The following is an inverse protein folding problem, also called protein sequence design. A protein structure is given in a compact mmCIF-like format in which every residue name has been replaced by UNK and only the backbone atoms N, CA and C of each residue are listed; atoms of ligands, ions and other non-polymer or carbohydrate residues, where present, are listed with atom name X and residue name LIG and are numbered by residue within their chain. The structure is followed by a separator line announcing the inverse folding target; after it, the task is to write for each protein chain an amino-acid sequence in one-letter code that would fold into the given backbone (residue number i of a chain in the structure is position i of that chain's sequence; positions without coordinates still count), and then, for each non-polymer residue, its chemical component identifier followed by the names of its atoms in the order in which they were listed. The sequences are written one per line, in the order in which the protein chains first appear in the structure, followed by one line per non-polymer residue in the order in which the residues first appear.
data_IF_083644740528
#
_entry.id   IF_083644740528
#
_cell.length_a   1.000
_cell.length_b   1.000
_cell.length_c   1.000
_cell.angle_alpha   90.00
_cell.angle_beta   90.00
_cell.angle_gamma   90.00
#
_symmetry.space_group_name_H-M   'P 1'
#
loop_
_entity.id
_entity.type
_entity.pdbx_description
1 polymer ?
#
# COMPACT_ATOMS: atom_id res chain seq x y z
N UNK A 1 1.18 14.58 -2.78
CA UNK A 1 1.50 13.85 -1.96
C UNK A 1 3.36 14.26 -1.99
N UNK A 2 4.01 13.50 -1.48
CA UNK A 2 5.49 13.35 -1.01
C UNK A 2 6.07 12.26 -2.11
N UNK A 3 6.85 12.44 -2.85
CA UNK A 3 7.41 12.06 -3.40
C UNK A 3 8.79 12.61 -4.70
N UNK A 4 9.65 11.87 -4.94
CA UNK A 4 10.91 12.51 -5.46
C UNK A 4 10.80 13.29 -6.42
N UNK A 5 11.11 14.65 -6.66
CA UNK A 5 11.08 16.02 -7.56
C UNK A 5 12.39 16.65 -7.58
N UNK A 6 12.66 16.24 -8.89
CA UNK A 6 13.96 17.42 -9.47
C UNK A 6 13.94 18.39 -8.81
N UNK A 7 13.33 19.13 -8.61
CA UNK A 7 13.86 20.30 -7.98
C UNK A 7 14.14 20.80 -6.37
N UNK A 8 13.85 19.19 -6.05
CA UNK A 8 13.94 18.69 -4.48
C UNK A 8 15.14 18.22 -4.61
N UNK A 9 15.72 17.66 -5.58
CA UNK A 9 16.91 16.28 -5.26
C UNK A 9 17.98 17.08 -5.07
N UNK A 10 18.79 16.49 -3.95
CA UNK A 10 20.18 16.96 -3.49
C UNK A 10 21.29 16.38 -3.97
N UNK A 11 22.06 16.71 -4.76
CA UNK A 11 23.31 16.08 -5.81
C UNK A 11 24.22 15.68 -4.72
N UNK A 12 25.18 14.24 -4.92
CA UNK A 12 26.33 13.74 -4.21
C UNK A 12 27.32 14.95 -4.98
N UNK A 13 28.60 14.84 -3.92
CA UNK A 13 29.68 16.12 -4.14
C UNK A 13 29.99 15.58 -5.35
N UNK A 14 30.89 15.94 -6.11
CA UNK A 14 31.87 15.94 -7.28
C UNK A 14 32.30 14.94 -7.40
N UNK A 15 33.17 14.28 -5.92
CA UNK A 15 33.60 13.24 -6.17
C UNK A 15 33.13 12.06 -5.96
N UNK A 16 32.04 12.08 -5.91
CA UNK A 16 31.17 10.34 -6.20
C UNK A 16 29.97 10.74 -7.36
N UNK A 17 29.79 9.54 -7.84
CA UNK A 17 28.98 9.32 -9.33
C UNK A 17 28.23 8.51 -9.05
N UNK A 18 26.73 8.58 -9.46
CA UNK A 18 25.26 7.87 -8.94
C UNK A 18 25.67 6.47 -9.86
N UNK A 19 25.39 5.29 -9.10
CA UNK A 19 25.80 3.92 -9.92
C UNK A 19 24.67 3.25 -9.79
N UNK A 20 23.62 3.08 -9.16
CA UNK A 20 22.36 2.64 -8.89
C UNK A 20 21.66 3.66 -7.83
N UNK A 21 19.68 3.38 -8.39
CA UNK A 21 18.85 4.15 -7.68
C UNK A 21 17.99 2.45 -7.67
N UNK A 22 18.09 2.09 -6.07
CA UNK A 22 16.69 1.16 -5.89
C UNK A 22 15.65 1.87 -5.42
N UNK A 23 14.64 2.01 -6.33
CA UNK A 23 13.68 2.67 -5.15
C UNK A 23 12.42 1.68 -4.99
N UNK A 24 12.11 1.68 -3.69
CA UNK A 24 10.91 0.76 -3.22
C UNK A 24 9.71 1.71 -3.51
N UNK A 25 9.05 1.19 -4.41
CA UNK A 25 7.79 2.44 -4.82
C UNK A 25 6.71 1.48 -4.75
N UNK A 26 5.47 2.00 -4.26
CA UNK A 26 4.37 1.25 -4.23
C UNK A 26 3.49 0.57 -4.96
N UNK A 27 3.23 -0.90 -5.13
CA UNK A 27 1.80 -0.99 -5.72
C UNK A 27 1.40 -2.19 -5.25
N UNK A 28 1.34 -2.75 -3.97
CA UNK A 28 0.32 -4.41 -3.83
C UNK A 28 -1.06 -4.22 -4.40
N UNK A 29 -1.19 -5.67 -4.90
CA UNK A 29 -2.50 -6.65 -4.04
C UNK A 29 -3.03 -5.95 -2.74
N UNK A 30 -2.13 -5.47 -1.95
CA UNK A 30 -2.70 -4.97 -0.36
C UNK A 30 -1.91 -3.47 -0.34
N UNK A 31 -1.79 -2.69 -0.97
CA UNK A 31 -1.22 -1.12 -0.74
C UNK A 31 -1.98 -0.63 -0.34
N UNK A 32 -2.09 0.88 0.57
CA UNK A 32 -2.11 1.98 0.04
C UNK A 32 -1.50 2.92 -1.20
N UNK A 33 -2.48 2.23 -2.33
CA UNK A 33 -2.42 2.29 -3.36
C UNK A 33 -2.03 4.15 -3.20
N UNK A 34 -1.85 4.55 -4.44
CA UNK A 34 -2.48 5.60 -5.35
C UNK A 34 -4.04 5.10 -4.90
N UNK A 35 -4.80 6.26 -5.27
CA UNK A 35 -6.44 6.58 -4.74
C UNK A 35 -7.08 4.98 -5.25
N UNK A 36 -7.55 4.34 -4.09
CA UNK A 36 -8.35 3.29 -4.78
C UNK A 36 -9.57 2.74 -4.16
N UNK A 37 -10.29 1.72 -4.53
CA UNK A 37 -11.66 1.47 -3.82
C UNK A 37 -11.04 0.60 -2.16
N UNK A 38 -11.90 0.66 -1.40
CA UNK A 38 -11.63 -0.16 -0.20
C UNK A 38 -12.14 -1.56 -0.68
N UNK A 39 -11.49 -2.70 0.78
CA UNK A 39 -11.71 -3.56 0.50
C UNK A 39 -13.19 -4.61 1.08
N UNK A 40 -13.99 -4.93 0.11
CA UNK A 40 -15.15 -6.01 0.63
C UNK A 40 -15.50 -5.75 1.62
N UNK A 41 -14.77 -6.27 2.68
CA UNK A 41 -15.27 -6.77 4.05
C UNK A 41 -14.70 -5.33 4.90
N UNK A 42 -14.14 -4.19 4.26
CA UNK A 42 -14.62 -2.84 4.74
C UNK A 42 -15.44 -2.05 4.28
N UNK A 43 -16.13 -2.07 3.46
CA UNK A 43 -17.23 -1.58 2.73
C UNK A 43 -18.44 -1.50 3.93
N UNK A 44 -19.15 -0.61 3.67
CA UNK A 44 -20.67 -0.13 4.52
C UNK A 44 -21.62 -1.31 4.24
N UNK A 45 -22.18 -1.75 5.06
CA UNK A 45 -23.79 -2.10 4.38
C UNK A 45 -24.41 -2.08 3.26
N UNK A 46 -24.76 -0.44 3.82
CA UNK A 46 -25.21 0.51 2.37
C UNK A 46 -24.48 1.48 2.59
N UNK A 47 -23.79 1.31 1.00
CA UNK A 47 -23.36 2.29 0.63
C UNK A 47 -23.66 3.72 0.15
N UNK A 48 -23.70 5.00 0.29
CA UNK A 48 -24.54 6.11 0.35
C UNK A 48 -24.20 6.46 -1.32
N UNK A 49 -23.36 6.48 -1.84
CA UNK A 49 -23.23 6.33 -3.58
C UNK A 49 -22.48 4.75 -3.82
N UNK A 50 -22.95 4.98 -5.60
CA UNK A 50 -21.92 3.81 -6.19
C UNK A 50 -20.71 4.31 -6.22
N UNK A 51 -19.95 3.17 -6.34
CA UNK A 51 -18.26 2.97 -6.70
C UNK A 51 -18.43 2.50 -8.16
N UNK A 52 -18.09 3.64 -8.93
CA UNK A 52 -18.12 3.68 -10.63
C UNK A 52 -16.66 3.90 -10.77
N UNK A 53 -15.83 2.62 -11.80
CA UNK A 53 -14.41 2.68 -11.84
C UNK A 53 -14.84 2.51 -13.96
N UNK A 54 -15.03 4.36 -14.63
CA UNK A 54 -15.34 3.61 -15.90
C UNK A 54 -13.77 3.83 -16.71
N UNK A 55 -13.05 4.38 -16.16
CA UNK A 55 -11.80 4.63 -16.42
C UNK A 55 -10.67 3.76 -15.85
N UNK A 56 -10.51 3.05 -15.68
CA UNK A 56 -9.60 1.39 -14.91
C UNK A 56 -10.85 0.12 -15.42
N UNK A 57 -9.95 -0.64 -15.44
CA UNK A 57 -10.06 -1.79 -15.70
C UNK A 57 -9.24 -2.58 -15.22
N UNK A 58 -9.35 -3.97 -14.56
CA UNK A 58 -7.92 -4.61 -14.19
C UNK A 58 -7.81 -5.99 -15.45
N UNK A 59 -6.83 -5.56 -16.15
CA UNK A 59 -6.30 -6.04 -17.44
C UNK A 59 -5.69 -7.72 -16.84
N UNK A 60 -6.19 -8.97 -17.43
CA UNK A 60 -5.58 -10.15 -17.15
C UNK A 60 -5.73 -10.54 -18.47
N UNK A 61 -3.85 -10.55 -18.80
CA UNK A 61 -3.05 -11.23 -19.77
C UNK A 61 -2.57 -12.71 -19.93
N UNK A 62 -2.46 -13.82 -20.68
CA UNK A 62 -1.88 -14.65 -20.98
C UNK A 62 -0.77 -14.52 -22.00
N UNK A 63 0.02 -13.56 -21.75
CA UNK A 63 1.13 -14.06 -23.02
C UNK A 63 2.17 -15.33 -22.79
N UNK A 64 2.45 -15.34 -24.20
CA UNK A 64 3.21 -16.33 -24.14
C UNK A 64 4.45 -15.89 -23.91
N UNK A 65 5.64 -16.90 -22.72
CA UNK A 65 6.87 -16.52 -22.56
C UNK A 65 7.82 -16.42 -24.73
N UNK A 66 7.90 -17.22 -25.28
CA UNK A 66 8.06 -17.52 -26.64
C UNK A 66 7.23 -17.49 -27.44
N UNK A 67 6.73 -16.10 -28.65
CA UNK A 67 5.97 -16.68 -30.07
C UNK A 67 5.22 -15.46 -30.34
N UNK A 68 5.08 -15.50 -31.68
CA UNK A 68 4.76 -13.88 -32.20
C UNK A 68 3.32 -13.61 -32.10
N UNK A 69 2.45 -14.38 -31.64
CA UNK A 69 1.13 -14.31 -31.36
C UNK A 69 0.68 -13.47 -30.16
N UNK A 70 0.23 -12.36 -30.20
CA UNK A 70 -0.25 -11.38 -28.96
C UNK A 70 -1.35 -12.11 -28.28
N UNK A 71 -1.92 -12.53 -26.84
CA UNK A 71 -2.64 -12.87 -26.42
C UNK A 71 -4.00 -12.27 -26.46
N UNK A 72 -5.17 -12.12 -26.67
CA UNK A 72 -6.20 -11.41 -26.23
C UNK A 72 -6.29 -10.89 -25.68
N UNK A 73 -6.39 -9.16 -24.68
CA UNK A 73 -6.61 -9.11 -23.43
C UNK A 73 -8.34 -9.23 -22.66
N UNK A 74 -8.23 -9.37 -21.93
CA UNK A 74 -9.03 -9.65 -21.33
C UNK A 74 -9.51 -8.68 -19.73
N UNK A 75 -10.54 -7.59 -20.00
CA UNK A 75 -11.04 -7.21 -18.49
C UNK A 75 -11.78 -7.47 -17.80
N UNK A 76 -11.55 -8.12 -16.16
CA UNK A 76 -12.43 -7.84 -15.69
C UNK A 76 -12.96 -6.37 -14.95
N UNK A 77 -14.54 -7.08 -15.38
CA UNK A 77 -15.75 -5.95 -14.74
C UNK A 77 -17.11 -6.83 -14.03
N UNK A 78 -17.50 -5.65 -13.03
CA UNK A 78 -18.41 -6.49 -12.72
C UNK A 78 -19.84 -6.37 -14.09
N UNK A 79 -20.42 -7.73 -13.91
CA UNK A 79 -21.60 -8.32 -14.71
C UNK A 79 -22.57 -7.95 -13.53
N UNK A 80 -23.64 -6.79 -13.34
CA UNK A 80 -24.94 -6.88 -13.09
C UNK A 80 -25.79 -7.27 -13.71
N UNK A 81 -26.97 -8.06 -13.92
CA UNK A 81 -28.06 -8.27 -14.85
C UNK A 81 -29.15 -7.93 -14.05
N UNK A 82 -30.18 -7.90 -14.93
CA UNK A 82 -31.59 -7.35 -14.27
C UNK A 82 -31.96 -8.76 -14.02
N UNK A 83 -32.09 -9.79 -14.52
CA UNK A 83 -32.36 -10.67 -13.98
C UNK A 83 -31.84 -11.21 -12.75
N UNK A 84 -30.41 -11.41 -12.21
CA UNK A 84 -30.16 -11.50 -11.14
C UNK A 84 -31.02 -11.10 -9.61
N UNK A 85 -31.68 -11.93 -9.12
CA UNK A 85 -32.71 -11.07 -7.65
C UNK A 85 -31.63 -11.17 -6.97
N UNK A 86 -30.38 -12.10 -6.63
CA UNK A 86 -29.54 -11.63 -5.45
C UNK A 86 -28.99 -10.56 -5.27
N UNK A 87 -29.55 -9.27 -5.58
CA UNK A 87 -28.86 -8.38 -6.06
C UNK A 87 -28.40 -8.16 -4.19
N UNK A 88 -27.55 -7.30 -4.01
CA UNK A 88 -27.29 -6.84 -2.81
C UNK A 88 -28.18 -5.29 -2.46
N UNK A 89 -28.44 -5.09 -1.03
CA UNK A 89 -28.96 -4.20 -1.35
C UNK A 89 -28.92 -2.87 -1.35
N UNK A 90 -27.47 -2.59 -1.60
CA UNK A 90 -26.89 -1.36 -2.35
C UNK A 90 -26.22 -1.73 -3.47
N UNK A 91 -26.10 -0.92 -4.47
CA UNK A 91 -25.36 -1.26 -5.77
C UNK A 91 -24.16 -0.89 -5.72
N UNK A 92 -23.26 -2.04 -5.45
CA UNK A 92 -21.42 -1.39 -5.26
C UNK A 92 -21.36 -0.68 -6.73
N UNK A 93 -21.93 -0.13 -7.51
CA UNK A 93 -21.31 0.48 -8.98
C UNK A 93 -20.89 -1.05 -9.67
N UNK A 94 -20.23 -0.04 -10.39
CA UNK A 94 -18.96 -1.13 -11.57
C UNK A 94 -17.30 -1.43 -11.19
N UNK A 95 -16.73 -0.67 -10.06
CA UNK A 95 -15.41 -0.96 -9.64
C UNK A 95 -15.32 -2.21 -8.85
N UNK A 96 -14.59 -3.63 -9.81
CA UNK A 96 -14.20 -4.57 -9.07
C UNK A 96 -13.56 -4.16 -7.23
N UNK A 97 -13.97 -4.94 -6.31
CA UNK A 97 -13.46 -4.74 -4.79
C UNK A 97 -12.11 -5.20 -4.70
N UNK A 98 -11.13 -4.93 -3.91
CA UNK A 98 -10.50 -3.66 -3.96
C UNK A 98 -9.92 -3.44 -5.82
N UNK A 99 -9.92 -2.13 -6.06
CA UNK A 99 -9.52 -1.41 -7.31
C UNK A 99 -8.84 -0.49 -7.08
N UNK A 100 -7.73 -0.09 -8.18
CA UNK A 100 -7.24 1.15 -8.55
C UNK A 100 -7.96 2.15 -9.20
N UNK A 101 -8.28 3.11 -8.52
CA UNK A 101 -9.32 4.58 -9.13
C UNK A 101 -8.33 5.38 -10.40
N UNK A 102 -9.25 5.68 -11.63
CA UNK A 102 -8.31 6.21 -12.41
C UNK A 102 -7.53 7.65 -11.53
N UNK A 103 -7.76 8.17 -10.62
CA UNK A 103 -6.93 9.13 -10.24
C UNK A 103 -6.04 8.53 -9.52
N UNK A 104 -5.94 7.16 -8.81
CA UNK A 104 -4.79 6.47 -8.74
C UNK A 104 -3.79 6.25 -9.56
N UNK A 105 -4.93 5.71 -10.58
CA UNK A 105 -3.47 5.36 -12.06
C UNK A 105 -2.56 6.32 -13.10
N UNK A 106 -3.48 7.69 -12.28
CA UNK A 106 -2.77 9.39 -12.65
C UNK A 106 -1.75 9.32 -11.89
N UNK A 107 -1.57 9.40 -10.35
CA UNK A 107 -0.77 9.32 -9.33
C UNK A 107 0.67 8.58 -9.76
N UNK A 108 0.41 7.60 -10.31
CA UNK A 108 1.47 6.56 -10.55
C UNK A 108 2.07 6.58 -11.63
N UNK A 109 1.58 7.48 -12.80
CA UNK A 109 2.26 8.37 -13.78
C UNK A 109 3.22 8.83 -13.93
N UNK A 110 2.50 10.04 -12.26
CA UNK A 110 3.16 11.26 -12.36
C UNK A 110 4.34 10.87 -11.37
N UNK A 111 4.27 9.96 -10.31
CA UNK A 111 5.75 9.26 -9.86
C UNK A 111 6.61 8.79 -11.05
N UNK A 112 6.10 8.15 -11.70
CA UNK A 112 7.19 7.22 -12.82
C UNK A 112 7.95 8.89 -13.17
N UNK A 113 6.99 9.45 -14.34
CA UNK A 113 7.64 10.39 -14.55
C UNK A 113 8.63 11.15 -13.95
N UNK A 114 8.74 11.61 -12.79
CA UNK A 114 9.36 12.90 -11.39
C UNK A 114 10.43 11.42 -11.26
N UNK A 115 10.52 10.09 -11.35
CA UNK A 115 11.90 9.77 -10.44
C UNK A 115 12.62 9.56 -12.03
N UNK A 116 11.78 9.39 -13.30
CA UNK A 116 12.69 9.62 -14.65
C UNK A 116 13.40 11.05 -14.73
N UNK A 117 12.74 12.63 -14.20
CA UNK A 117 13.17 13.35 -14.12
C UNK A 117 14.22 13.85 -13.37
N UNK A 118 14.31 13.15 -11.79
CA UNK A 118 15.24 13.47 -11.41
C UNK A 118 16.62 12.32 -11.56
N UNK A 119 16.24 10.95 -11.86
CA UNK A 119 17.42 10.29 -11.92
C UNK A 119 18.13 9.60 -13.20
N UNK A 120 17.22 10.13 -14.29
CA UNK A 120 17.49 9.81 -15.55
C UNK A 120 18.98 10.13 -16.37
N UNK A 121 18.84 11.18 -15.96
CA UNK A 121 20.31 12.43 -16.38
C UNK A 121 22.05 12.07 -15.77
N UNK A 122 20.96 11.62 -14.39
CA UNK A 122 22.42 11.88 -13.09
C UNK A 122 22.91 10.18 -13.45
N UNK A 123 22.08 9.00 -13.66
CA UNK A 123 22.58 7.75 -13.83
C UNK A 123 23.60 7.66 -14.79
N UNK A 124 24.41 6.54 -15.07
CA UNK A 124 25.35 6.73 -15.68
C UNK A 124 24.79 5.60 -17.23
N UNK A 125 25.25 6.05 -17.96
CA UNK A 125 24.52 6.27 -19.65
C UNK A 125 24.50 4.16 -19.78
N UNK A 126 25.37 3.80 -19.59
CA UNK A 126 25.90 2.08 -19.62
C UNK A 126 24.35 1.46 -18.45
N UNK A 127 23.81 2.40 -17.70
CA UNK A 127 22.68 1.56 -17.09
C UNK A 127 21.67 2.64 -16.23
N UNK A 128 21.23 3.11 -17.28
CA UNK A 128 20.06 3.73 -17.12
C UNK A 128 18.38 3.26 -17.66
N UNK A 129 18.39 1.94 -16.65
CA UNK A 129 17.15 1.19 -16.57
C UNK A 129 16.69 1.75 -15.70
N UNK A 130 16.13 3.35 -15.60
CA UNK A 130 14.70 3.75 -15.24
C UNK A 130 13.45 3.99 -15.78
N UNK A 131 12.63 3.04 -15.43
CA UNK A 131 11.66 2.38 -16.58
C UNK A 131 10.81 3.69 -16.45
N UNK A 132 10.64 4.08 -17.75
CA UNK A 132 8.92 5.23 -18.10
C UNK A 132 8.28 4.96 -18.00
N UNK A 133 7.62 4.15 -16.57
CA UNK A 133 6.42 3.22 -16.36
C UNK A 133 5.27 4.28 -16.61
N UNK A 134 5.07 4.72 -17.80
CA UNK A 134 3.68 5.52 -17.74
C UNK A 134 3.25 6.16 -18.57
N UNK A 135 4.40 6.84 -19.46
CA UNK A 135 4.56 7.63 -20.25
C UNK A 135 4.98 7.46 -21.68
N UNK A 136 6.00 6.16 -21.94
CA UNK A 136 5.65 5.41 -23.51
C UNK A 136 5.77 4.43 -23.88
N UNK A 137 5.50 3.50 -24.34
CA UNK A 137 5.69 2.68 -24.92
C UNK A 137 7.34 2.11 -25.49
N UNK A 138 7.57 1.77 -24.42
CA UNK A 138 9.04 1.17 -23.95
C UNK A 138 8.30 0.04 -24.37
N UNK A 139 8.83 -0.48 -25.72
CA UNK A 139 8.07 -2.13 -26.46
C UNK A 139 8.97 -3.46 -25.97
N UNK A 140 9.20 -3.65 -24.79
CA UNK A 140 9.98 -4.23 -23.95
C UNK A 140 8.99 -4.74 -22.86
N UNK A 141 8.28 -5.62 -23.11
CA UNK A 141 6.95 -6.80 -21.96
C UNK A 141 8.57 -7.16 -20.94
N UNK A 142 8.38 -6.56 -19.44
CA UNK A 142 8.90 -6.62 -18.49
C UNK A 142 8.34 -7.64 -17.08
N UNK A 143 8.93 -8.42 -16.99
CA UNK A 143 8.45 -9.61 -16.15
C UNK A 143 8.33 -9.22 -15.00
N UNK A 144 6.88 -9.00 -14.29
CA UNK A 144 6.48 -8.77 -13.12
C UNK A 144 6.57 -10.12 -11.89
N UNK A 145 7.31 -9.93 -11.11
CA UNK A 145 7.56 -10.97 -10.42
C UNK A 145 6.94 -10.76 -8.92
N UNK A 146 6.14 -12.15 -8.58
CA UNK A 146 5.21 -11.93 -7.46
C UNK A 146 5.81 -13.04 -6.85
N UNK A 147 6.34 -13.38 -5.36
CA UNK A 147 6.62 -14.24 -4.51
C UNK A 147 5.41 -15.23 -4.17
N UNK A 148 5.29 -16.35 -4.01
CA UNK A 148 4.04 -17.40 -3.82
C UNK A 148 3.54 -16.40 -2.60
N UNK A 149 2.26 -16.75 -2.51
CA UNK A 149 1.83 -16.43 -1.21
C UNK A 149 1.91 -17.56 -0.13
N UNK A 150 2.13 -17.00 1.24
CA UNK A 150 2.67 -17.49 2.52
C UNK A 150 4.45 -17.76 2.50
N UNK A 151 5.16 -17.21 1.27
CA UNK A 151 6.94 -17.24 1.39
C UNK A 151 7.05 -15.69 1.01
N UNK A 152 6.11 -15.01 0.58
CA UNK A 152 6.09 -13.51 0.42
C UNK A 152 6.85 -12.52 1.60
N UNK A 153 8.57 -12.42 1.14
CA UNK A 153 9.16 -11.99 2.16
C UNK A 153 8.72 -10.57 2.16
N UNK A 154 8.46 -10.03 0.90
CA UNK A 154 8.45 -8.05 1.03
C UNK A 154 6.94 -7.97 1.41
N UNK A 155 5.70 -8.83 1.54
CA UNK A 155 4.26 -8.57 2.40
C UNK A 155 4.97 -9.88 3.34
N UNK A 156 5.61 -9.40 4.53
CA UNK A 156 6.26 -11.03 5.05
C UNK A 156 5.10 -12.04 5.78
N UNK A 157 4.28 -12.95 5.22
CA UNK A 157 3.75 -13.89 5.51
C UNK A 157 4.11 -15.12 6.24
N UNK A 158 5.69 -15.10 5.90
CA UNK A 158 5.74 -16.24 6.28
C UNK A 158 5.95 -16.61 8.05
N UNK A 159 5.96 -17.69 8.75
CA UNK A 159 5.27 -18.14 9.65
C UNK A 159 6.95 -17.33 10.94
N UNK A 160 6.92 -16.99 11.40
CA UNK A 160 7.78 -16.24 12.51
C UNK A 160 7.59 -16.19 13.85
N UNK A 161 7.24 -17.53 14.97
CA UNK A 161 7.03 -17.38 16.01
C UNK A 161 7.52 -16.31 17.06
N UNK A 162 8.47 -16.25 16.74
CA UNK A 162 9.31 -15.24 17.64
C UNK A 162 8.54 -13.66 17.29
N UNK A 163 8.95 -13.45 15.90
CA UNK A 163 8.17 -12.35 15.71
C UNK A 163 7.12 -11.80 16.38
N UNK A 164 6.42 -13.22 16.25
CA UNK A 164 4.60 -12.98 16.43
C UNK A 164 4.71 -12.80 17.98
N UNK A 165 5.53 -13.51 18.62
CA UNK A 165 5.29 -13.30 20.01
C UNK A 165 5.39 -11.69 20.31
N UNK A 166 6.64 -11.15 19.99
CA UNK A 166 7.39 -9.45 19.91
C UNK A 166 6.25 -8.69 19.65
N UNK A 167 5.92 -9.05 18.61
CA UNK A 167 4.69 -8.24 18.10
C UNK A 167 3.64 -8.24 18.97
N UNK A 168 2.92 -9.19 19.76
CA UNK A 168 1.72 -9.58 20.20
C UNK A 168 2.15 -8.87 21.40
N UNK A 169 3.29 -8.72 22.12
CA UNK A 169 3.38 -8.31 23.63
C UNK A 169 3.63 -6.86 23.63
N UNK A 170 3.68 -5.92 22.04
CA UNK A 170 3.32 -5.25 21.98
C UNK A 170 1.65 -4.47 21.69
N UNK A 171 0.86 -5.53 21.10
CA UNK A 171 -0.15 -4.89 20.76
C UNK A 171 -1.56 -6.11 21.48
N UNK A 172 -0.92 -6.80 22.45
CA UNK A 172 -2.05 -7.18 23.38
C UNK A 172 -2.95 -6.58 24.27
N UNK A 173 -3.67 -7.34 25.28
CA UNK A 173 -4.66 -6.50 25.87
C UNK A 173 -3.84 -6.41 27.15
N UNK A 174 -2.80 -7.65 27.45
CA UNK A 174 -2.28 -7.33 28.81
C UNK A 174 -0.71 -6.36 28.64
N UNK A 175 -0.94 -5.92 27.36
CA UNK A 175 0.35 -4.79 27.47
C UNK A 175 -0.54 -3.40 28.40
N UNK A 176 -0.31 -2.76 29.19
CA UNK A 176 -1.22 -1.68 30.04
C UNK A 176 -1.54 -0.38 28.93
N UNK A 177 -0.19 -0.30 28.68
CA UNK A 177 -0.34 1.11 27.76
C UNK A 177 -1.20 0.89 26.02
N UNK A 178 -1.46 -0.60 25.77
CA UNK A 178 -2.36 -0.55 24.59
C UNK A 178 -3.46 -0.69 25.21
N UNK A 179 -3.86 -1.72 26.01
CA UNK A 179 -5.15 -1.25 27.09
C UNK A 179 -5.65 0.11 27.24
N UNK A 180 -4.54 0.88 27.76
CA UNK A 180 -5.51 2.24 28.11
C UNK A 180 -5.58 2.92 26.57
N UNK A 181 -4.80 2.46 25.92
CA UNK A 181 -5.10 3.14 24.29
C UNK A 181 -6.56 2.78 23.36
N UNK A 182 -6.45 1.43 23.65
CA UNK A 182 -7.89 0.90 23.11
C UNK A 182 -9.22 1.52 24.32
N UNK A 183 -8.73 1.56 25.40
CA UNK A 183 -10.00 2.07 26.34
C UNK A 183 -10.45 3.13 25.69
N UNK A 184 -9.74 3.98 25.34
CA UNK A 184 -9.64 5.37 25.17
C UNK A 184 -10.16 5.77 24.30
N UNK A 185 -10.03 4.81 22.59
CA UNK A 185 -10.72 4.63 21.55
C UNK A 185 -12.23 4.25 21.48
N UNK A 186 -12.55 3.37 22.92
CA UNK A 186 -13.80 2.51 22.84
C UNK A 186 -14.78 3.45 21.95
N UNK A 187 -14.75 5.08 22.63
CA UNK A 187 -15.87 5.34 22.38
C UNK A 187 -16.11 5.66 20.98
N UNK A 188 -15.04 6.11 20.58
CA UNK A 188 -14.88 6.39 19.06
C UNK A 188 -14.99 5.06 18.05
N UNK A 189 -15.01 3.93 18.50
CA UNK A 189 -15.20 2.55 17.75
C UNK A 189 -16.66 2.32 18.16
N UNK A 190 -16.97 2.57 19.11
CA UNK A 190 -18.68 2.57 19.21
C UNK A 190 -19.24 3.54 18.28
N UNK A 191 -19.19 4.88 18.30
CA UNK A 191 -19.54 5.47 17.37
C UNK A 191 -19.46 4.94 15.86
N UNK A 192 -18.79 4.61 15.45
CA UNK A 192 -17.97 4.30 13.98
C UNK A 192 -18.76 2.97 13.40
N UNK A 193 -18.82 1.97 14.78
CA UNK A 193 -20.05 1.27 14.54
C UNK A 193 -21.41 1.14 14.81
N UNK A 194 -22.01 2.45 15.43
CA UNK A 194 -23.09 2.76 14.82
C UNK A 194 -23.83 3.16 14.07
N UNK A 195 -22.36 3.56 13.32
CA UNK A 195 -22.86 4.43 11.81
C UNK A 195 -22.99 3.39 10.97
N UNK A 196 -21.56 2.13 11.26
CA UNK A 196 -21.57 1.59 10.13
C UNK A 196 -22.30 0.33 10.17
N UNK A 197 -22.80 -0.04 11.15
CA UNK A 197 -23.72 -1.22 12.11
C UNK A 197 -23.14 -2.69 11.74
N UNK A 198 -22.07 -2.98 11.63
CA UNK A 198 -21.90 -4.65 11.45
C UNK A 198 -21.12 -5.50 12.02
N UNK A 199 -21.39 -5.03 13.61
CA UNK A 199 -20.19 -6.09 14.36
C UNK A 199 -21.52 -7.12 15.33
N UNK A 200 -21.93 -7.99 15.12
CA UNK A 200 -22.08 -9.25 16.03
C UNK A 200 -23.97 -8.96 16.02
N UNK A 201 -24.25 -8.54 14.78
CA UNK A 201 -26.12 -8.97 14.43
C UNK A 201 -26.43 -9.53 13.14
N UNK A 202 -27.23 -10.03 13.26
CA UNK A 202 -27.74 -10.92 12.04
C UNK A 202 -29.15 -9.44 11.60
N UNK A 203 -28.97 -9.35 10.38
CA UNK A 203 -29.08 -8.14 9.10
C UNK A 203 -30.84 -8.49 9.27
N UNK A 204 -31.45 -7.17 8.75
CA UNK A 204 -30.40 -6.05 8.20
C UNK A 204 -30.90 -5.18 9.18
N UNK A 205 -29.04 -4.15 8.92
CA UNK A 205 -28.35 -3.36 9.74
C UNK A 205 -29.39 -1.80 9.59
N UNK A 206 -29.57 -1.20 10.17
CA UNK A 206 -29.84 -0.28 10.95
C UNK A 206 -30.64 0.88 9.99
N UNK A 207 -32.23 0.93 9.19
CA UNK A 207 -32.36 1.68 8.73
C UNK A 207 -33.26 2.31 10.06
N UNK A 208 -33.01 3.96 10.51
CA UNK A 208 -34.55 4.52 11.21
C UNK A 208 -35.73 4.75 10.81
N UNK A 209 -36.75 3.49 10.87
CA UNK A 209 -37.96 3.36 10.13
C UNK A 209 -37.96 3.83 8.72
N UNK A 210 -36.61 3.11 7.92
CA UNK A 210 -37.27 2.54 6.28
C UNK A 210 -36.25 4.31 6.09
N UNK A 211 -35.55 5.27 7.17
CA UNK A 211 -35.22 6.53 6.06
C UNK A 211 -33.63 6.56 6.62
N UNK A 212 -32.59 7.34 5.97
CA UNK A 212 -31.72 7.59 6.66
C UNK A 212 -31.67 8.27 7.79
N UNK A 213 -30.84 8.04 8.70
CA UNK A 213 -29.96 8.27 9.75
C UNK A 213 -29.37 9.25 9.88
N UNK A 214 -29.88 10.46 10.28
CA UNK A 214 -28.80 11.60 10.68
C UNK A 214 -27.44 11.51 10.93
N UNK A 215 -26.87 10.76 11.28
CA UNK A 215 -25.40 9.80 11.81
C UNK A 215 -24.64 9.93 10.62
N UNK A 216 -23.91 10.73 10.39
CA UNK A 216 -22.50 10.32 9.53
C UNK A 216 -21.26 10.98 9.88
N UNK A 217 -20.50 10.01 9.12
CA UNK A 217 -18.98 10.45 9.77
C UNK A 217 -18.61 12.20 9.22
N UNK A 218 -18.19 12.54 10.52
CA UNK A 218 -17.95 13.99 10.19
C UNK A 218 -16.10 14.06 10.08
N UNK A 219 -15.57 15.42 9.91
CA UNK A 219 -14.16 15.23 9.46
C UNK A 219 -13.47 14.64 10.84
N UNK A 220 -14.08 15.47 12.02
CA UNK A 220 -13.43 15.61 13.18
C UNK A 220 -13.56 13.47 13.82
N UNK A 221 -14.38 13.05 13.23
CA UNK A 221 -14.40 11.63 13.69
C UNK A 221 -13.19 11.02 12.60
N UNK A 222 -13.17 11.44 10.94
CA UNK A 222 -11.79 10.99 10.35
C UNK A 222 -10.42 11.65 10.87
N UNK A 223 -10.51 12.84 11.40
CA UNK A 223 -9.10 12.96 11.79
C UNK A 223 -9.23 12.26 13.41
N UNK A 224 -9.32 11.91 14.33
CA UNK A 224 -9.23 11.50 15.58
C UNK A 224 -9.41 9.49 15.01
N UNK A 225 -9.54 9.45 14.27
CA UNK A 225 -8.95 7.84 13.52
C UNK A 225 -7.29 8.45 13.00
N UNK A 226 -7.10 9.25 11.99
CA UNK A 226 -5.83 9.40 11.43
C UNK A 226 -4.68 9.66 12.81
N UNK A 227 -5.05 10.81 13.61
CA UNK A 227 -4.23 10.93 15.43
C UNK A 227 -3.77 9.46 15.91
N UNK A 228 -5.66 8.55 15.86
CA UNK A 228 -4.81 7.30 16.12
C UNK A 228 -4.21 6.18 15.92
N UNK A 229 -4.00 6.27 14.45
CA UNK A 229 -3.94 5.52 13.64
C UNK A 229 -2.17 5.78 13.49
N UNK A 230 -1.65 7.13 13.79
CA UNK A 230 -0.51 7.59 13.78
C UNK A 230 0.48 6.98 15.19
N UNK A 231 -0.58 7.24 15.88
CA UNK A 231 0.23 6.74 17.40
C UNK A 231 0.02 5.30 17.25
N UNK A 232 -0.56 4.54 16.97
CA UNK A 232 -0.64 3.29 16.85
C UNK A 232 0.91 2.83 15.75
N UNK A 233 1.17 3.54 14.96
CA UNK A 233 2.39 3.16 14.08
C UNK A 233 3.78 3.24 14.70
N UNK A 234 3.62 4.61 14.95
CA UNK A 234 4.58 5.72 16.46
C UNK A 234 4.99 3.84 17.13
N UNK A 235 3.65 3.54 18.17
CA UNK A 235 4.10 2.60 18.87
C UNK A 235 4.31 0.95 18.38
N UNK A 236 3.77 0.75 17.36
CA UNK A 236 3.89 -0.55 16.95
C UNK A 236 5.28 -1.23 16.30
N UNK A 237 5.96 0.47 15.35
CA UNK A 237 6.94 0.15 14.83
C UNK A 237 8.17 0.85 15.21
N UNK A 238 8.22 1.59 16.43
CA UNK A 238 9.55 2.23 16.66
C UNK A 238 9.64 2.53 18.12
N UNK A 239 8.37 2.37 18.68
CA UNK A 239 8.02 3.43 20.49
C UNK A 239 8.01 2.62 21.35
N UNK A 240 8.12 0.93 20.94
CA UNK A 240 7.85 -0.43 21.94
C UNK A 240 9.13 -0.79 22.27
N UNK A 241 9.85 -1.29 23.38
CA UNK A 241 11.36 -1.58 23.50
C UNK A 241 11.24 -2.97 22.52
N UNK A 242 10.12 -3.71 22.16
CA UNK A 242 10.27 -5.11 21.01
C UNK A 242 9.93 -5.01 20.15
N UNK A 243 10.02 -3.51 19.64
CA UNK A 243 9.64 -2.97 17.36
C UNK A 243 10.41 -3.42 17.26
N UNK A 244 11.83 -3.18 17.20
CA UNK A 244 12.72 -3.39 16.82
C UNK A 244 13.01 -4.87 16.45
N UNK A 245 12.80 -5.75 17.41
CA UNK A 245 13.27 -7.29 17.35
C UNK A 245 12.40 -7.96 16.66
N UNK A 246 10.91 -7.54 16.47
CA UNK A 246 10.05 -7.80 15.97
C UNK A 246 9.84 -7.57 14.33
N UNK A 247 10.25 -6.82 14.08
CA UNK A 247 10.67 -6.29 12.74
C UNK A 247 11.73 -6.48 11.87
N UNK A 248 12.88 -6.75 12.74
CA UNK A 248 13.88 -7.52 11.96
C UNK A 248 13.76 -8.69 12.22
N UNK A 249 12.90 -9.27 12.82
CA UNK A 249 12.89 -10.94 12.93
C UNK A 249 11.65 -10.85 11.81
N UNK A 250 11.17 -10.31 11.46
CA UNK A 250 9.84 -10.79 10.65
C UNK A 250 9.59 -10.01 9.25
N UNK A 251 11.04 -9.06 9.08
CA UNK A 251 11.62 -8.71 7.70
C UNK A 251 12.96 -8.79 7.45
N UNK A 252 13.50 -9.57 8.14
CA UNK A 252 15.04 -9.69 8.24
C UNK A 252 15.22 -10.57 6.45
N UNK A 253 14.35 -11.50 6.70
CA UNK A 253 14.59 -12.16 4.85
C UNK A 253 14.29 -11.13 3.65
N UNK A 254 13.59 -10.19 3.56
CA UNK A 254 13.70 -9.24 2.27
C UNK A 254 14.72 -8.21 2.71
N UNK A 255 15.01 -7.94 4.13
CA UNK A 255 16.65 -6.70 3.88
C UNK A 255 17.95 -7.47 3.63
N UNK A 256 17.63 -8.87 3.75
CA UNK A 256 18.78 -9.70 2.87
C UNK A 256 18.75 -9.77 1.82
N UNK A 257 17.32 -9.76 0.69
CA UNK A 257 17.13 -9.63 -0.39
C UNK A 257 17.49 -8.15 -0.83
N UNK A 258 17.10 -6.87 -0.07
CA UNK A 258 17.44 -5.90 -0.42
C UNK A 258 19.26 -5.84 -0.52
N UNK A 259 20.02 -6.33 0.27
CA UNK A 259 21.21 -6.23 0.67
C UNK A 259 21.54 -6.87 -1.11
N UNK A 260 21.56 -8.01 -1.31
CA UNK A 260 21.95 -8.58 -2.85
C UNK A 260 21.26 -7.54 -3.89
N UNK A 261 20.15 -7.42 -3.68
CA UNK A 261 20.06 -6.46 -4.85
C UNK A 261 20.65 -4.93 -4.85
N UNK A 262 21.40 -4.49 -3.97
CA UNK A 262 22.29 -3.58 -3.73
C UNK A 262 23.48 -4.28 -4.42
N UNK A 263 23.67 -4.97 -4.43
CA UNK A 263 24.83 -5.56 -4.74
C UNK A 263 24.98 -5.88 -6.11
N UNK A 264 23.66 -6.45 -6.39
CA UNK A 264 23.80 -7.04 -7.81
C UNK A 264 23.32 -5.99 -8.62
N UNK A 265 22.65 -4.72 -7.88
CA UNK A 265 23.02 -3.74 -8.81
C UNK A 265 20.94 -3.56 -9.85
N UNK A 266 19.78 -4.00 -8.86
CA UNK A 266 18.37 -4.46 -9.86
C UNK A 266 17.56 -4.55 -8.71
N UNK A 267 16.37 -4.11 -9.00
CA UNK A 267 15.33 -3.85 -8.13
C UNK A 267 14.20 -2.63 -8.22
N UNK A 268 13.00 -3.15 -8.66
CA UNK A 268 11.95 -2.39 -8.43
C UNK A 268 11.08 -2.62 -7.67
N UNK A 269 10.79 -2.31 -6.73
CA UNK A 269 9.98 -3.41 -5.53
C UNK A 269 8.59 -2.78 -5.44
N UNK A 270 7.41 -3.61 -5.30
CA UNK A 270 6.26 -3.14 -5.00
C UNK A 270 5.99 -3.42 -3.24
N UNK A 271 5.57 -3.14 -2.78
CA UNK A 271 5.45 -3.58 -1.09
C UNK A 271 4.76 -2.86 -0.03
N UNK A 272 4.08 -3.50 1.08
CA UNK A 272 2.90 -3.04 2.05
C UNK A 272 3.28 -1.90 2.71
N UNK A 273 1.94 -1.38 3.11
CA UNK A 273 2.45 0.39 4.00
C UNK A 273 2.32 -0.40 5.50
N UNK A 274 2.64 -1.76 5.67
CA UNK A 274 2.84 -2.36 6.96
C UNK A 274 4.46 -3.13 6.64
N UNK A 275 4.94 -3.08 5.29
CA UNK A 275 6.10 -3.37 4.65
C UNK A 275 7.18 -2.08 4.92
N UNK A 276 6.38 -1.18 4.81
CA UNK A 276 7.47 0.60 4.75
C UNK A 276 7.39 0.93 6.05
N UNK A 277 6.62 0.07 7.10
CA UNK A 277 6.30 0.71 8.61
C UNK A 277 7.74 -0.10 9.12
N UNK A 278 7.48 -1.62 8.60
CA UNK A 278 8.64 -2.16 9.12
C UNK A 278 10.32 -2.27 8.37
N UNK A 279 10.02 -1.60 6.82
CA UNK A 279 11.41 -1.01 6.89
C UNK A 279 11.90 0.57 7.21
N UNK A 280 11.04 1.06 7.54
CA UNK A 280 11.37 3.11 8.10
C UNK A 280 11.89 2.28 9.50
N UNK A 281 11.12 1.05 10.42
CA UNK A 281 11.94 0.61 11.54
C UNK A 281 12.96 -0.06 11.43
N UNK A 282 12.61 -0.92 10.75
CA UNK A 282 14.76 -1.35 10.66
C UNK A 282 15.73 -0.34 10.41
N UNK A 283 15.20 0.67 9.79
CA UNK A 283 16.22 1.80 8.88
C UNK A 283 15.95 3.08 10.55
N UNK A 284 15.36 2.35 11.28
CA UNK A 284 15.36 3.50 12.40
C UNK A 284 15.26 5.50 12.74
N UNK A 285 14.19 5.79 11.51
CA UNK A 285 13.81 6.76 11.34
C UNK A 285 13.22 7.33 12.32
N UNK A 286 13.62 8.76 12.36
CA UNK A 286 13.79 9.39 13.56
C UNK A 286 12.06 9.45 14.00
N UNK A 287 11.22 10.21 12.23
CA UNK A 287 9.40 10.55 12.68
C UNK A 287 9.02 9.12 11.90
N UNK A 288 8.36 8.41 12.66
CA UNK A 288 6.96 7.22 11.73
C UNK A 288 5.71 8.11 12.52
N UNK A 289 4.93 7.51 10.84
CA UNK A 289 3.57 8.46 10.88
C UNK A 289 2.87 7.13 9.94
N UNK A 290 1.77 7.48 9.94
CA UNK A 290 0.54 6.67 8.93
C UNK A 290 0.61 7.01 7.63
N UNK A 291 1.70 5.72 6.89
CA UNK A 291 1.56 6.90 5.67
C UNK A 291 0.35 6.67 4.72
N UNK A 292 0.40 7.95 3.98
CA UNK A 292 -0.75 8.01 2.91
C UNK A 292 -0.54 7.35 1.82
N UNK A 293 -1.59 7.45 1.26
CA UNK A 293 -1.88 6.76 -0.08
C UNK A 293 -0.51 7.50 -1.37
N UNK A 294 -0.12 6.31 -1.89
CA UNK A 294 0.86 7.13 -3.29
C UNK A 294 2.31 7.28 -2.49
N UNK A 295 2.68 7.59 -1.31
CA UNK A 295 3.52 8.13 -0.74
C UNK A 295 4.96 7.00 -1.20
N UNK A 296 5.79 8.09 -2.12
CA UNK A 296 6.82 7.34 -2.17
C UNK A 296 8.36 7.73 -1.20
N UNK A 297 8.67 6.96 -0.60
CA UNK A 297 9.59 6.93 1.08
C UNK A 297 10.67 7.13 1.41
N UNK A 298 11.39 5.45 0.60
CA UNK A 298 12.92 5.20 0.27
C UNK A 298 13.51 4.79 -0.90
N UNK A 299 14.24 5.85 -1.21
CA UNK A 299 15.11 5.78 -2.42
C UNK A 299 16.58 5.38 -1.96
N UNK A 300 17.24 4.06 -2.25
CA UNK A 300 18.53 4.28 -1.98
C UNK A 300 18.94 4.35 -2.97
N UNK A 301 20.28 5.19 -3.20
CA UNK A 301 21.21 5.86 -3.88
C UNK A 301 22.82 5.30 -3.75
N UNK A 302 23.29 4.06 -4.80
CA UNK A 302 24.49 3.57 -4.19
C UNK A 302 25.17 4.70 -5.49
N UNK A 303 26.50 5.34 -4.65
CA UNK A 303 27.79 5.67 -5.17
C UNK A 303 28.70 5.05 -5.10
N UNK A 304 29.62 5.58 -6.34
CA UNK A 304 31.61 5.32 -5.93
C UNK A 304 32.07 6.38 -6.30
N UNK A 305 33.24 6.32 -5.28
CA UNK A 305 34.14 7.43 -5.74
C UNK A 305 34.74 7.13 -7.08
N UNK A 306 35.21 8.25 -7.85
CA UNK A 306 35.75 8.29 -9.11
C UNK A 306 37.09 8.02 -8.41
#
# INVERSE_FOLDING_TARGET
MPHVRRAEYVHAPAAYTLEYVEVVSFTVHIHRRHKRTPYTSNALSIEPYPWNCPATSLLFTVEPVSGTSPSAKAYLMHLQTSQNKWRPPTDPGTCVFPQITAAGLDDSRVHSEDLYAAYHDVLRTHRRRVARQGCQHTARSMPLLIEPDGIDSLEPQMPCAVGSALFRATTSSVNRAWSKHLAAAAPLFARLDAISGCHGKPLPCRLVNGKNSSAYIIQSDADAVYRMRNLEYVRIYCGAPPSLNALATTFGTWIATLADHLCTLGGHNIAHDGSMARLLSVLQVAEMVWLGMGMEVVVFKLYTSR
#
